data_IF_147034272156
#
_entry.id   IF_147034272156
#
_cell.length_a   1.000
_cell.length_b   1.000
_cell.length_c   1.000
_cell.angle_alpha   90.00
_cell.angle_beta   90.00
_cell.angle_gamma   90.00
#
_symmetry.space_group_name_H-M   'P 1'
#
loop_
_entity.id
_entity.type
_entity.pdbx_description
1 polymer ?
#
# COMPACT_ATOMS: atom_id res chain seq x y z
N UNK A 1 -65.49 -51.96 -21.21
CA UNK A 1 -65.30 -51.62 -19.88
C UNK A 1 -63.90 -51.58 -19.54
N UNK A 2 -63.60 -50.60 -19.30
CA UNK A 2 -62.16 -49.51 -19.62
C UNK A 2 -61.19 -49.20 -20.48
N UNK A 3 -61.81 -48.06 -20.72
CA UNK A 3 -60.80 -47.11 -21.65
C UNK A 3 -60.59 -45.98 -20.97
N UNK A 4 -59.80 -45.64 -19.84
CA UNK A 4 -59.49 -44.29 -19.34
C UNK A 4 -58.59 -44.51 -18.45
N UNK A 5 -57.11 -44.02 -18.22
CA UNK A 5 -56.48 -43.72 -17.42
C UNK A 5 -55.09 -43.44 -18.16
N UNK A 6 -54.22 -42.67 -18.49
CA UNK A 6 -53.12 -41.95 -18.13
C UNK A 6 -52.64 -40.76 -19.14
N UNK A 7 -53.34 -39.63 -18.48
CA UNK A 7 -53.20 -38.52 -18.69
C UNK A 7 -53.30 -37.67 -17.49
N UNK A 8 -51.14 -37.23 -16.75
CA UNK A 8 -51.43 -36.13 -15.70
C UNK A 8 -50.18 -36.58 -15.13
N UNK A 9 -49.01 -36.02 -15.41
CA UNK A 9 -48.07 -36.16 -14.75
C UNK A 9 -46.69 -35.59 -15.28
N UNK A 10 -46.76 -34.36 -15.12
CA UNK A 10 -45.31 -33.53 -15.08
C UNK A 10 -45.31 -31.85 -15.81
N UNK A 11 -46.02 -31.18 -14.77
CA UNK A 11 -45.20 -29.59 -14.87
C UNK A 11 -44.23 -28.93 -14.00
N UNK A 12 -43.35 -29.87 -13.32
CA UNK A 12 -43.17 -29.21 -11.54
C UNK A 12 -41.62 -29.40 -11.75
N UNK A 13 -41.13 -29.86 -12.62
CA UNK A 13 -39.69 -29.78 -13.40
C UNK A 13 -38.81 -28.92 -13.76
N UNK A 14 -39.85 -28.27 -14.23
CA UNK A 14 -39.20 -27.07 -15.93
C UNK A 14 -38.77 -25.71 -15.39
N UNK A 15 -39.48 -25.28 -14.15
CA UNK A 15 -39.76 -24.29 -13.73
C UNK A 15 -38.57 -24.04 -12.46
N UNK A 16 -38.07 -24.92 -12.05
CA UNK A 16 -37.01 -24.73 -11.00
C UNK A 16 -35.78 -24.74 -11.81
N UNK A 17 -35.47 -25.37 -12.98
CA UNK A 17 -34.06 -25.03 -13.91
C UNK A 17 -34.09 -23.50 -14.37
N UNK A 18 -35.25 -22.82 -15.10
CA UNK A 18 -35.40 -21.87 -15.63
C UNK A 18 -34.84 -20.56 -15.00
N UNK A 19 -35.84 -20.74 -13.08
CA UNK A 19 -35.29 -19.85 -12.24
C UNK A 19 -33.74 -20.04 -11.98
N UNK A 20 -32.82 -20.91 -11.79
CA UNK A 20 -31.67 -21.31 -11.47
C UNK A 20 -30.80 -20.29 -13.07
N UNK A 21 -31.43 -20.72 -13.84
CA UNK A 21 -30.24 -19.65 -15.21
C UNK A 21 -30.20 -18.45 -15.09
N UNK A 22 -31.79 -17.80 -14.70
CA UNK A 22 -32.20 -16.37 -14.56
C UNK A 22 -31.20 -15.98 -13.57
N UNK A 23 -31.23 -16.33 -12.16
CA UNK A 23 -30.04 -15.78 -11.19
C UNK A 23 -28.78 -16.51 -11.45
N UNK A 24 -28.66 -17.26 -12.39
CA UNK A 24 -26.54 -16.92 -12.44
C UNK A 24 -26.44 -15.66 -13.43
N UNK A 25 -27.30 -15.49 -14.82
CA UNK A 25 -27.29 -13.99 -14.86
C UNK A 25 -27.40 -12.64 -14.36
N UNK A 26 -28.33 -12.99 -13.65
CA UNK A 26 -28.24 -11.77 -12.78
C UNK A 26 -26.86 -11.15 -11.64
N UNK A 27 -26.40 -13.08 -11.51
CA UNK A 27 -25.12 -12.45 -10.59
C UNK A 27 -24.03 -11.78 -11.24
N UNK A 28 -24.17 -12.89 -12.37
CA UNK A 28 -22.81 -12.42 -13.03
C UNK A 28 -22.75 -11.03 -13.96
N UNK A 29 -24.05 -10.58 -14.12
CA UNK A 29 -24.27 -9.15 -14.67
C UNK A 29 -23.85 -8.45 -12.75
N UNK A 30 -24.36 -8.51 -12.43
CA UNK A 30 -24.27 -7.81 -11.13
C UNK A 30 -22.44 -7.77 -10.38
N UNK A 31 -22.01 -9.18 -10.87
CA UNK A 31 -20.34 -8.96 -10.53
C UNK A 31 -19.87 -8.52 -11.63
N UNK A 32 -20.46 -8.21 -13.24
CA UNK A 32 -19.79 -7.27 -14.22
C UNK A 32 -20.15 -6.30 -13.95
N UNK A 33 -21.04 -5.57 -13.74
CA UNK A 33 -21.30 -3.91 -13.21
C UNK A 33 -20.53 -3.78 -12.11
N UNK A 34 -20.24 -4.57 -10.88
CA UNK A 34 -19.12 -4.28 -9.85
C UNK A 34 -17.97 -3.91 -10.32
N UNK A 35 -17.85 -5.27 -11.21
CA UNK A 35 -16.64 -4.81 -11.89
C UNK A 35 -15.85 -3.34 -12.60
N UNK A 36 -17.24 -2.92 -13.17
CA UNK A 36 -17.31 -1.61 -14.15
C UNK A 36 -17.14 -0.61 -13.46
N UNK A 37 -17.26 -0.69 -11.93
CA UNK A 37 -16.62 0.62 -11.19
C UNK A 37 -14.96 1.01 -11.64
N UNK A 38 -15.11 1.87 -12.88
CA UNK A 38 -13.59 2.19 -13.00
C UNK A 38 -13.20 2.87 -11.98
N UNK A 39 -11.73 2.83 -11.65
CA UNK A 39 -11.54 3.46 -10.48
C UNK A 39 -11.53 5.02 -11.27
N UNK A 40 -11.16 5.71 -10.30
CA UNK A 40 -11.08 7.15 -10.27
C UNK A 40 -9.83 7.43 -10.69
N UNK A 41 -9.51 8.24 -11.40
CA UNK A 41 -8.26 8.44 -11.85
C UNK A 41 -6.85 9.27 -10.75
N UNK A 42 -7.79 9.61 -9.85
CA UNK A 42 -7.48 9.96 -8.74
C UNK A 42 -6.58 9.14 -7.63
N UNK A 43 -7.59 7.79 -7.75
CA UNK A 43 -7.57 6.82 -7.08
C UNK A 43 -6.24 5.95 -7.31
N UNK A 44 -6.07 5.43 -8.82
CA UNK A 44 -4.63 5.38 -9.41
C UNK A 44 -3.60 5.63 -8.92
N UNK A 45 -3.69 7.53 -9.10
CA UNK A 45 -2.87 8.52 -8.97
C UNK A 45 -2.28 8.47 -7.20
N UNK A 46 -3.28 8.24 -6.59
CA UNK A 46 -2.83 7.89 -5.27
C UNK A 46 -2.10 6.89 -5.04
N UNK A 47 -2.52 5.46 -5.46
CA UNK A 47 -1.69 4.31 -5.20
C UNK A 47 -0.19 4.28 -5.55
N UNK A 48 0.02 4.74 -7.27
CA UNK A 48 0.92 5.15 -7.86
C UNK A 48 1.87 5.65 -6.97
N UNK A 49 1.44 7.06 -6.55
CA UNK A 49 2.40 7.97 -6.05
C UNK A 49 2.91 7.88 -4.62
N UNK A 50 1.87 6.62 -3.78
CA UNK A 50 2.41 6.27 -2.33
C UNK A 50 3.43 4.96 -3.01
N UNK A 51 3.40 4.10 -3.78
CA UNK A 51 4.56 3.16 -3.84
C UNK A 51 5.59 3.88 -4.23
N UNK A 52 5.67 5.39 -5.09
CA UNK A 52 7.00 6.00 -5.19
C UNK A 52 7.75 6.29 -3.84
N UNK A 53 6.89 6.91 -3.16
CA UNK A 53 7.16 7.44 -1.87
C UNK A 53 7.42 6.58 -1.12
N UNK A 54 6.94 5.59 -0.93
CA UNK A 54 7.58 4.41 -0.02
C UNK A 54 8.99 3.37 -0.12
N UNK A 55 9.09 3.49 -1.51
CA UNK A 55 10.41 3.35 -2.03
C UNK A 55 11.17 4.06 -1.61
N UNK A 56 11.46 5.37 -2.13
CA UNK A 56 11.74 6.79 -2.05
C UNK A 56 12.77 6.86 0.15
N UNK A 57 11.44 6.26 0.53
CA UNK A 57 11.75 6.66 2.20
C UNK A 57 12.20 5.43 2.74
N UNK A 58 11.70 4.05 2.07
CA UNK A 58 12.47 2.94 2.54
C UNK A 58 14.35 3.15 1.89
N UNK A 59 14.13 3.37 0.91
CA UNK A 59 15.57 3.65 0.61
C UNK A 59 16.62 4.77 0.87
N UNK A 60 16.12 5.58 1.32
CA UNK A 60 16.51 6.90 2.18
C UNK A 60 16.74 6.33 3.63
N UNK A 61 16.20 5.51 4.00
CA UNK A 61 16.09 4.71 5.27
C UNK A 61 17.93 3.70 5.62
N UNK A 62 17.94 2.90 4.03
CA UNK A 62 18.56 2.27 4.11
C UNK A 62 20.30 2.85 3.79
N UNK A 63 20.10 4.02 3.05
CA UNK A 63 21.41 4.65 2.55
C UNK A 63 21.54 5.46 3.70
N UNK A 64 21.02 5.85 4.49
CA UNK A 64 21.08 6.49 5.68
C UNK A 64 21.47 5.68 6.43
N UNK A 65 21.97 4.53 6.95
CA UNK A 65 22.34 3.38 7.54
C UNK A 65 23.75 3.28 7.05
N UNK A 66 23.80 2.82 5.64
CA UNK A 66 25.08 2.99 5.10
C UNK A 66 26.19 3.86 4.59
N UNK A 67 25.45 5.29 5.25
CA UNK A 67 26.46 5.88 4.88
C UNK A 67 26.75 5.97 6.46
N UNK A 68 26.44 5.78 7.46
CA UNK A 68 26.63 6.05 8.95
C UNK A 68 27.27 4.87 9.57
N UNK A 69 26.89 3.45 9.53
CA UNK A 69 26.98 2.72 10.44
C UNK A 69 28.51 2.04 9.98
N UNK A 70 28.05 1.03 8.67
CA UNK A 70 28.51 0.43 7.99
C UNK A 70 28.40 -0.17 6.36
N UNK A 71 29.41 -0.15 5.56
CA UNK A 71 28.76 -0.54 3.93
C UNK A 71 28.69 -2.03 4.09
N UNK A 72 27.64 -2.54 4.70
CA UNK A 72 27.54 -4.31 4.58
C UNK A 72 26.00 -4.37 4.41
N UNK A 73 25.84 -5.81 3.68
CA UNK A 73 24.83 -6.41 3.72
C UNK A 73 23.40 -6.32 4.85
N UNK A 74 24.00 -6.17 5.73
CA UNK A 74 23.51 -6.47 7.18
C UNK A 74 22.50 -5.00 7.80
N UNK A 75 22.87 -3.71 7.04
CA UNK A 75 22.44 -2.63 6.74
C UNK A 75 21.24 -3.10 6.51
N UNK A 76 20.99 -3.41 4.97
CA UNK A 76 19.82 -3.74 4.32
C UNK A 76 18.66 -4.61 4.78
N UNK A 77 19.34 -5.65 5.49
CA UNK A 77 18.75 -6.80 6.10
C UNK A 77 17.91 -5.84 7.29
N UNK A 78 18.35 -4.96 8.07
CA UNK A 78 18.19 -4.81 9.31
C UNK A 78 17.10 -3.38 9.31
N UNK A 79 17.23 -2.33 8.07
CA UNK A 79 16.17 -1.55 7.77
C UNK A 79 14.91 -2.41 7.20
N UNK A 80 15.13 -3.35 6.24
CA UNK A 80 14.14 -4.14 6.10
C UNK A 80 13.35 -4.65 7.24
N UNK A 81 13.55 -5.62 7.95
CA UNK A 81 13.22 -6.11 9.05
C UNK A 81 12.30 -5.46 9.66
N UNK A 82 13.31 -4.27 10.45
CA UNK A 82 12.65 -3.16 10.82
C UNK A 82 11.25 -2.48 10.09
N UNK A 83 11.21 -2.75 8.67
CA UNK A 83 10.10 -2.12 8.42
C UNK A 83 9.12 -3.24 7.66
N UNK A 84 9.43 -4.12 7.80
CA UNK A 84 8.46 -5.60 7.60
C UNK A 84 7.68 -5.51 9.01
N UNK A 85 8.21 -5.28 10.16
CA UNK A 85 7.97 -5.80 11.70
C UNK A 85 6.70 -3.92 11.41
N UNK A 86 7.45 -3.17 11.32
CA UNK A 86 6.55 -1.93 11.12
C UNK A 86 5.44 -2.18 10.21
N UNK A 87 5.32 -2.59 8.84
CA UNK A 87 4.52 -3.14 7.96
C UNK A 87 3.33 -3.81 8.62
N UNK A 88 3.49 -4.71 9.36
CA UNK A 88 2.47 -5.78 10.18
C UNK A 88 1.95 -4.93 10.56
N UNK A 89 2.67 -4.34 11.69
CA UNK A 89 1.90 -3.65 12.43
C UNK A 89 0.83 -2.28 12.43
N UNK A 90 1.31 -1.72 10.53
CA UNK A 90 0.74 -1.12 10.26
C UNK A 90 -0.99 -1.23 9.32
N UNK A 91 -0.74 -2.98 8.89
CA UNK A 91 -2.53 -3.98 8.55
C UNK A 91 -3.20 -3.90 9.52
N UNK A 92 -2.83 -4.01 11.00
CA UNK A 92 -3.51 -3.91 12.41
C UNK A 92 -4.27 -2.70 12.60
N UNK A 93 -3.95 -1.60 11.98
CA UNK A 93 -4.41 -0.49 12.22
C UNK A 93 -5.57 0.20 11.67
N UNK A 94 -6.76 -0.23 12.06
CA UNK A 94 -8.00 0.15 11.80
C UNK A 94 -8.92 1.73 11.43
N UNK A 95 -7.60 2.28 12.53
CA UNK A 95 -8.51 4.20 12.67
C UNK A 95 -8.29 4.64 11.03
N UNK A 96 -9.16 5.62 10.79
CA UNK A 96 -9.33 6.25 9.57
C UNK A 96 -8.75 7.82 10.00
N UNK A 97 -8.68 8.17 11.17
CA UNK A 97 -7.53 9.31 11.46
C UNK A 97 -5.96 8.77 11.44
N UNK A 98 -5.41 7.94 11.58
CA UNK A 98 -4.41 7.21 11.71
C UNK A 98 -3.71 7.06 10.78
N UNK A 99 -3.64 6.52 9.25
CA UNK A 99 -3.28 7.14 8.02
C UNK A 99 -2.92 8.57 7.55
N UNK A 100 -4.03 9.77 7.82
CA UNK A 100 -3.22 11.30 7.47
C UNK A 100 -1.67 11.31 8.77
N UNK A 101 -2.17 10.86 9.70
CA UNK A 101 -1.26 11.05 11.36
C UNK A 101 0.39 10.27 10.61
N UNK A 102 -0.22 9.36 9.72
CA UNK A 102 1.24 8.53 9.68
C UNK A 102 2.15 9.13 8.46
N UNK A 103 1.35 9.60 7.50
CA UNK A 103 1.97 10.14 6.58
C UNK A 103 2.56 11.23 6.83
N UNK A 104 2.67 11.73 7.88
CA UNK A 104 3.58 13.13 8.95
C UNK A 104 4.30 12.35 9.84
N UNK A 105 3.85 11.31 10.54
CA UNK A 105 5.04 10.59 11.40
C UNK A 105 6.18 10.33 10.85
N UNK A 106 5.87 9.49 9.27
CA UNK A 106 7.00 8.93 8.97
C UNK A 106 8.03 9.38 8.35
N UNK A 107 8.14 10.77 7.80
CA UNK A 107 8.79 11.28 7.21
C UNK A 107 9.70 12.03 8.85
N UNK A 108 8.56 12.44 9.77
CA UNK A 108 8.98 13.02 11.36
C UNK A 108 10.16 12.18 12.03
N UNK A 109 10.01 10.88 11.37
CA UNK A 109 10.46 9.73 11.89
C UNK A 109 11.58 9.12 11.25
N UNK A 110 11.87 9.82 9.70
CA UNK A 110 13.02 9.76 9.44
C UNK A 110 14.06 10.89 9.40
N UNK A 111 13.59 12.04 9.58
CA UNK A 111 14.47 13.13 9.89
C UNK A 111 14.61 13.08 11.37
N UNK A 112 14.02 12.33 12.78
CA UNK A 112 14.01 11.68 13.91
C UNK A 112 15.87 11.04 13.82
N UNK A 113 15.81 10.01 12.64
CA UNK A 113 16.13 8.96 12.65
C UNK A 113 17.93 9.68 12.01
N UNK A 114 17.92 10.53 10.83
CA UNK A 114 18.73 11.14 10.40
C UNK A 114 19.70 12.51 11.06
N UNK A 115 18.91 13.07 12.49
CA UNK A 115 19.65 13.75 13.28
C UNK A 115 20.28 12.97 14.33
N UNK A 116 19.84 12.03 14.61
CA UNK A 116 20.42 11.06 15.87
C UNK A 116 21.86 10.38 14.98
N UNK A 117 21.73 10.17 14.08
CA UNK A 117 23.05 9.40 13.43
C UNK A 117 23.79 10.67 13.15
N UNK A 118 23.55 11.72 12.57
CA UNK A 118 24.20 12.93 12.28
C UNK A 118 25.13 13.29 13.65
N UNK A 119 24.44 13.39 14.82
CA UNK A 119 24.95 13.68 16.30
C UNK A 119 25.91 12.44 16.52
N UNK A 120 25.41 11.00 16.68
CA UNK A 120 26.13 9.83 16.37
C UNK A 120 27.06 9.38 15.66
N UNK A 121 27.55 9.51 14.69
CA UNK A 121 28.04 8.87 13.79
C UNK A 121 28.70 7.26 14.17
N UNK A 122 28.51 6.45 13.51
CA UNK A 122 29.05 5.11 13.65
C UNK A 122 28.97 4.52 15.11
N UNK A 123 28.04 4.62 15.87
CA UNK A 123 27.05 4.53 16.78
C UNK A 123 26.46 3.50 16.73
N UNK A 124 26.75 1.69 17.57
CA UNK A 124 25.43 1.20 17.60
C UNK A 124 24.60 1.32 18.32
N UNK A 125 24.47 2.11 19.41
CA UNK A 125 24.05 2.18 20.73
C UNK A 125 22.67 3.03 20.04
N UNK A 126 22.76 3.61 18.87
CA UNK A 126 21.35 4.51 18.41
C UNK A 126 20.40 3.62 17.26
N UNK A 127 20.93 2.59 16.87
CA UNK A 127 20.21 1.27 16.59
C UNK A 127 18.93 0.96 17.20
N UNK A 128 18.36 0.97 18.69
CA UNK A 128 17.17 0.88 18.67
C UNK A 128 16.28 2.15 17.78
N UNK A 129 16.38 3.41 18.49
CA UNK A 129 15.77 4.31 17.82
C UNK A 129 15.77 4.66 16.31
N UNK A 130 16.57 4.24 15.93
CA UNK A 130 16.34 4.35 14.00
C UNK A 130 15.79 3.15 13.97
N UNK A 131 16.12 1.91 14.29
CA UNK A 131 14.95 0.81 14.00
C UNK A 131 13.07 1.09 14.54
N UNK A 132 12.79 1.83 15.05
CA UNK A 132 11.96 2.22 15.63
C UNK A 132 11.51 3.70 14.69
N UNK A 133 12.19 4.45 14.62
CA UNK A 133 11.70 4.90 12.90
C UNK A 133 11.58 4.50 11.72
N UNK A 134 12.10 3.66 11.35
CA UNK A 134 12.20 2.76 10.19
C UNK A 134 10.78 1.93 10.49
N UNK A 135 10.60 1.31 11.62
CA UNK A 135 9.44 1.06 11.86
C UNK A 135 7.66 1.64 11.69
N UNK A 136 8.01 2.42 12.17
CA UNK A 136 7.34 3.96 11.56
C UNK A 136 6.63 4.15 10.32
N UNK A 137 7.68 3.68 9.68
CA UNK A 137 7.92 4.37 7.88
C UNK A 137 6.99 2.85 7.33
N UNK A 138 7.79 1.97 7.53
CA UNK A 138 7.08 0.35 7.57
C UNK A 138 5.24 0.72 7.99
N UNK A 139 4.73 1.31 8.99
CA UNK A 139 3.97 0.84 9.43
C UNK A 139 2.95 2.00 8.78
N UNK A 140 3.25 3.18 7.80
CA UNK A 140 2.51 3.54 7.34
C UNK A 140 2.31 2.81 5.98
N UNK A 141 2.97 2.10 5.07
CA UNK A 141 3.38 1.05 4.15
C UNK A 141 1.73 0.26 4.37
N UNK A 142 1.85 -0.42 5.83
CA UNK A 142 0.97 -1.41 6.04
C UNK A 142 0.03 -0.67 6.04
N UNK A 143 -0.21 0.25 7.14
CA UNK A 143 -1.86 1.00 7.35
C UNK A 143 -2.24 1.37 5.74
N UNK A 144 -1.42 1.94 4.66
CA UNK A 144 -1.68 2.10 3.47
C UNK A 144 -3.19 1.24 2.67
N UNK A 145 -2.97 0.06 3.01
CA UNK A 145 -3.72 -1.10 1.87
C UNK A 145 -5.56 -1.28 2.93
N UNK A 146 -5.67 -1.41 3.94
CA UNK A 146 -6.71 -1.39 4.77
C UNK A 146 -7.46 0.19 4.69
N UNK A 147 -7.04 1.18 4.78
CA UNK A 147 -7.57 2.55 4.03
C UNK A 147 -7.48 2.57 2.71
N UNK A 148 -6.83 2.43 1.82
CA UNK A 148 -7.04 2.30 -0.15
C UNK A 148 -8.19 1.26 -0.13
N UNK A 149 -7.97 0.32 0.56
CA UNK A 149 -8.97 -0.69 -0.01
C UNK A 149 -10.45 -0.39 0.17
N UNK A 150 -11.09 0.66 0.82
CA UNK A 150 -12.29 1.23 1.18
C UNK A 150 -12.19 1.74 -0.24
N UNK A 151 -11.66 2.55 -1.05
CA UNK A 151 -11.80 2.90 -2.15
C UNK A 151 -11.39 2.30 -3.52
N UNK A 152 -11.07 0.86 -3.87
CA UNK A 152 -10.83 0.21 -4.64
C UNK A 152 -11.86 -1.43 -4.26
N UNK A 153 -12.42 -1.25 -5.34
CA UNK A 153 -13.71 -2.38 -5.37
C UNK A 153 -12.68 -3.80 -5.54
N UNK A 154 -11.46 -4.10 -5.85
CA UNK A 154 -10.81 -5.37 -5.88
C UNK A 154 -9.45 -4.69 -5.24
N UNK A 155 -8.75 -5.59 -4.23
CA UNK A 155 -6.99 -5.40 -3.96
C UNK A 155 -6.57 -5.92 -4.90
N UNK A 156 -6.48 -6.66 -6.29
CA UNK A 156 -5.28 -6.73 -7.32
C UNK A 156 -5.08 -5.45 -7.99
N UNK A 157 -5.95 -4.51 -8.13
CA UNK A 157 -5.73 -3.25 -9.32
C UNK A 157 -4.83 -2.26 -8.37
N UNK A 158 -5.34 -2.15 -6.99
CA UNK A 158 -4.57 -1.29 -5.90
C UNK A 158 -2.98 -1.76 -5.92
N UNK A 159 -2.91 -3.43 -5.63
CA UNK A 159 -1.73 -3.73 -5.49
C UNK A 159 -0.52 -3.40 -6.48
N UNK A 160 -1.49 -3.89 -8.01
CA UNK A 160 -0.86 -3.55 -9.12
C UNK A 160 -0.44 -1.77 -9.60
N UNK A 161 -0.86 -0.82 -8.85
CA UNK A 161 -0.68 0.42 -9.42
C UNK A 161 0.48 1.03 -8.03
N UNK A 162 0.46 0.72 -6.86
CA UNK A 162 1.26 0.64 -6.21
C UNK A 162 2.90 0.46 -5.74
N UNK A 163 3.12 -1.29 -6.20
CA UNK A 163 4.19 -2.06 -6.94
C UNK A 163 4.88 -1.56 -7.94
N UNK A 164 3.97 -0.81 -9.41
CA UNK A 164 4.44 0.23 -10.08
C UNK A 164 4.98 1.14 -10.47
N UNK A 165 4.20 2.14 -8.85
CA UNK A 165 5.08 3.12 -8.26
C UNK A 165 6.13 3.08 -7.72
N UNK A 166 6.39 1.88 -6.68
CA UNK A 166 7.66 1.57 -5.94
C UNK A 166 8.77 0.97 -6.95
N UNK A 167 8.43 -0.08 -7.92
CA UNK A 167 9.76 0.10 -8.61
C UNK A 167 9.80 1.22 -9.46
N UNK A 168 9.32 2.51 -9.73
CA UNK A 168 9.75 3.28 -10.35
C UNK A 168 10.83 4.25 -9.29
N UNK A 169 9.73 4.32 -7.89
CA UNK A 169 10.33 5.01 -6.71
C UNK A 169 11.72 4.57 -6.52
N UNK A 170 12.48 2.86 -6.55
CA UNK A 170 13.42 2.34 -6.70
C UNK A 170 14.16 2.86 -7.43
N UNK A 171 13.70 2.87 -8.67
CA UNK A 171 14.91 3.43 -9.88
C UNK A 171 14.82 4.98 -9.29
N UNK A 172 14.17 5.56 -9.24
CA UNK A 172 14.36 6.74 -8.85
C UNK A 172 15.53 7.09 -7.21
N UNK A 173 15.43 6.28 -6.23
CA UNK A 173 16.20 6.56 -5.19
C UNK A 173 17.64 6.41 -5.67
N UNK A 174 17.76 4.74 -6.66
CA UNK A 174 18.84 4.14 -7.00
C UNK A 174 19.51 5.87 -7.92
N UNK A 175 19.06 6.10 -8.80
CA UNK A 175 19.72 6.67 -9.76
C UNK A 175 19.87 8.11 -9.27
N UNK A 176 18.65 9.01 -8.41
CA UNK A 176 18.68 10.19 -7.45
C UNK A 176 19.69 10.09 -6.19
N UNK A 177 20.02 8.63 -5.38
CA UNK A 177 21.32 8.66 -4.74
C UNK A 177 22.45 8.80 -5.59
N UNK A 178 22.81 8.41 -6.71
CA UNK A 178 24.05 8.92 -7.84
C UNK A 178 24.15 9.93 -8.09
N UNK A 179 22.85 10.58 -8.61
CA UNK A 179 23.50 12.04 -9.00
C UNK A 179 22.90 13.09 -7.94
N UNK A 180 22.20 12.91 -7.31
CA UNK A 180 21.59 13.82 -6.35
C UNK A 180 21.75 13.70 -4.77
N UNK A 181 22.43 12.47 -4.64
CA UNK A 181 22.64 12.22 -3.21
C UNK A 181 22.17 12.65 -2.12
N UNK A 182 23.01 13.61 -1.08
CA UNK A 182 21.90 13.83 -0.13
C UNK A 182 20.57 14.84 0.05
N UNK A 183 20.88 15.38 -1.32
CA UNK A 183 19.64 16.88 -2.01
C UNK A 183 18.21 15.63 -1.65
N UNK A 184 18.65 14.30 -2.55
CA UNK A 184 17.62 13.69 -2.45
C UNK A 184 17.28 13.39 -1.43
N UNK A 185 17.92 12.28 -0.60
CA UNK A 185 17.60 12.04 0.80
C UNK A 185 17.15 12.57 1.76
N UNK A 186 17.51 13.96 1.68
CA UNK A 186 17.04 15.38 2.43
C UNK A 186 15.47 15.72 1.86
N UNK A 187 15.14 15.58 1.01
CA UNK A 187 14.13 16.11 0.30
C UNK A 187 13.01 15.29 0.13
N UNK A 188 13.26 13.76 -0.62
CA UNK A 188 12.17 12.88 -0.50
C UNK A 188 11.47 12.48 0.13
N UNK A 189 11.81 12.08 1.42
CA UNK A 189 10.66 11.81 2.59
C UNK A 189 9.60 12.92 2.80
N UNK A 190 9.84 14.61 2.77
CA UNK A 190 8.66 14.93 2.59
C UNK A 190 8.00 15.76 1.67
N UNK A 191 8.87 15.49 0.71
CA UNK A 191 8.32 16.17 -0.60
C UNK A 191 7.19 14.85 -1.47
N UNK A 192 7.01 13.69 -0.64
CA UNK A 192 6.85 12.69 -0.73
C UNK A 192 5.36 12.35 -0.32
N UNK A 193 5.82 13.07 1.48
CA UNK A 193 4.43 12.65 2.30
C UNK A 193 3.52 14.58 1.79
N UNK A 194 3.55 15.88 1.20
CA UNK A 194 2.79 16.75 0.79
C UNK A 194 2.64 16.09 -0.72
N UNK A 195 2.81 15.41 -1.64
CA UNK A 195 2.00 15.14 -2.54
C UNK A 195 1.22 13.97 -2.17
N UNK A 196 1.16 13.13 -1.76
CA UNK A 196 0.26 11.82 -0.82
C UNK A 196 -0.63 11.97 -0.10
N UNK A 197 -0.10 13.23 0.57
CA UNK A 197 -1.12 14.26 1.94
C UNK A 197 -2.41 14.83 1.02
N UNK A 198 -1.90 15.23 -0.09
CA UNK A 198 -2.55 16.33 -1.02
C UNK A 198 -3.33 15.21 -1.80
N UNK A 199 -2.95 14.31 -2.47
CA UNK A 199 -3.55 13.41 -3.34
C UNK A 199 -5.12 12.93 -2.09
N UNK A 200 -4.62 12.41 -1.24
CA UNK A 200 -5.43 11.82 0.21
C UNK A 200 -6.10 12.67 0.44
N UNK A 201 -5.83 13.87 0.82
CA UNK A 201 -7.02 14.88 0.95
C UNK A 201 -8.11 15.11 -0.20
N UNK A 202 -7.62 15.52 -1.89
CA UNK A 202 -8.61 15.12 -2.92
C UNK A 202 -9.54 14.25 -3.09
N UNK A 203 -9.12 13.33 -2.59
CA UNK A 203 -10.31 12.32 -3.08
C UNK A 203 -10.98 11.81 -1.81
N UNK A 204 -10.85 12.51 -0.43
CA UNK A 204 -12.15 12.92 0.28
C UNK A 204 -13.17 13.53 0.01
N UNK A 205 -12.65 14.95 -0.95
CA UNK A 205 -14.02 15.77 -1.31
C UNK A 205 -14.92 14.76 -2.50
#
# INVERSE_FOLDING_TARGET
MSERARAGGEPAARTAETDAALNGDARDAAVVAVGARQHGAGDVALAFATGVWLALLQFAYFFLLEVRLSSRAESFFAALFCWLVGFLVGLNVRSRRAFPVLIVAAPVGYYAAYATMAARPFDWSVLPVVALCIALGGALAGAFFPHASERFARVKPLLLHENNGYLVGLVLALLGSVFAGRALLGAAPAAGAIVVGALWWRGRR
#
